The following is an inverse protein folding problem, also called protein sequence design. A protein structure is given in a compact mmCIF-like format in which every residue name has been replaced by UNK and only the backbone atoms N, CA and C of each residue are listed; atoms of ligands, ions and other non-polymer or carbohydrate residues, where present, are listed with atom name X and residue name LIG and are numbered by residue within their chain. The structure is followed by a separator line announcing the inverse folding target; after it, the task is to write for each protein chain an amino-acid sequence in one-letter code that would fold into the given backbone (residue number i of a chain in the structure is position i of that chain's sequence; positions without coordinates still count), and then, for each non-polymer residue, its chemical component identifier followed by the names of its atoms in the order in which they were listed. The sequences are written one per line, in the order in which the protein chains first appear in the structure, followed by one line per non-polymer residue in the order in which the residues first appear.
data_IF_406004320041
#
_entry.id   IF_406004320041
#
_cell.length_a   1.000
_cell.length_b   1.000
_cell.length_c   1.000
_cell.angle_alpha   90.00
_cell.angle_beta   90.00
_cell.angle_gamma   90.00
#
_symmetry.space_group_name_H-M   'P 1'
#
loop_
_entity.id
_entity.type
_entity.pdbx_description
1 polymer ?
#
# COMPACT_ATOMS: atom_id res chain seq x y z
N UNK A 1 15.86 10.76 -4.91
CA UNK A 1 14.54 10.43 -4.99
C UNK A 1 14.03 11.85 -4.73
N UNK A 2 12.53 12.38 -5.47
CA UNK A 2 12.05 13.75 -5.26
C UNK A 2 10.75 13.98 -4.29
N UNK A 3 10.05 12.51 -3.96
CA UNK A 3 8.93 13.10 -3.17
C UNK A 3 9.14 11.34 -2.14
N UNK A 4 8.64 11.54 -1.38
CA UNK A 4 8.88 11.04 0.07
C UNK A 4 7.24 10.87 0.80
N UNK A 5 6.65 9.95 0.86
CA UNK A 5 5.43 9.64 1.80
C UNK A 5 5.74 8.41 2.57
N UNK A 6 5.50 8.77 4.10
CA UNK A 6 4.91 7.73 5.03
C UNK A 6 3.67 7.54 4.94
N UNK A 7 3.30 5.91 4.85
CA UNK A 7 1.83 5.78 5.10
C UNK A 7 1.91 4.62 6.47
N UNK A 8 1.09 5.05 7.39
CA UNK A 8 0.54 4.27 8.41
C UNK A 8 -0.78 3.71 8.12
N UNK A 9 -1.21 2.47 8.24
CA UNK A 9 -2.41 1.62 7.90
C UNK A 9 -2.79 0.70 9.23
N UNK A 10 -4.06 1.06 9.47
CA UNK A 10 -3.91 0.47 11.15
C UNK A 10 -4.71 -0.95 11.26
N UNK A 11 -4.57 -1.59 10.23
CA UNK A 11 -4.84 -3.27 9.73
C UNK A 11 -3.25 -3.82 9.19
N UNK A 12 -3.47 -5.25 9.52
CA UNK A 12 -2.52 -5.84 8.85
C UNK A 12 -2.34 -6.60 7.86
N UNK A 13 -2.43 -5.83 6.73
CA UNK A 13 -2.95 -6.33 5.19
C UNK A 13 -1.33 -6.31 4.46
N UNK A 14 -0.31 -6.32 5.21
CA UNK A 14 1.09 -6.20 3.94
C UNK A 14 0.95 -7.25 2.94
N UNK A 15 0.13 -8.61 3.57
CA UNK A 15 0.43 -10.10 2.58
C UNK A 15 -0.90 -9.67 1.51
N UNK A 16 -2.07 -8.73 1.11
CA UNK A 16 -2.68 -8.13 0.09
C UNK A 16 -1.80 -7.03 -0.45
N UNK A 17 -0.61 -6.16 0.30
CA UNK A 17 -0.43 -5.06 -0.23
C UNK A 17 0.98 -5.77 -0.67
N UNK A 18 1.66 -6.41 -0.86
CA UNK A 18 3.20 -6.74 -1.06
C UNK A 18 2.90 -6.97 -2.37
N UNK A 19 2.51 -8.34 -2.63
CA UNK A 19 2.31 -9.05 -4.38
C UNK A 19 2.12 -7.50 -5.51
N UNK A 20 1.05 -6.87 -4.97
CA UNK A 20 1.02 -5.46 -6.14
C UNK A 20 2.34 -4.57 -6.16
N UNK A 21 2.41 -4.06 -4.80
CA UNK A 21 3.58 -3.64 -5.02
C UNK A 21 5.17 -3.96 -5.12
N UNK A 22 5.30 -5.31 -5.36
CA UNK A 22 6.34 -6.26 -5.84
C UNK A 22 6.20 -6.37 -7.40
N UNK A 23 5.12 -6.06 -8.27
CA UNK A 23 4.68 -6.56 -9.44
C UNK A 23 4.79 -4.73 -9.84
N UNK A 24 4.79 -3.63 -9.17
CA UNK A 24 5.01 -2.58 -9.80
C UNK A 24 6.39 -1.84 -9.39
N UNK A 25 7.09 -3.08 -8.81
CA UNK A 25 8.91 -2.93 -8.78
C UNK A 25 9.34 -3.32 -9.96
N UNK A 26 8.78 -4.17 -10.23
CA UNK A 26 8.90 -5.25 -11.67
C UNK A 26 9.05 -4.36 -13.01
N UNK A 27 7.82 -4.07 -13.17
CA UNK A 27 7.02 -2.54 -14.28
C UNK A 27 7.75 -1.47 -13.86
N UNK A 28 8.07 -0.61 -12.81
CA UNK A 28 8.37 0.36 -12.95
C UNK A 28 9.58 0.78 -11.91
N UNK A 29 10.68 0.86 -12.58
CA UNK A 29 12.26 1.40 -11.75
C UNK A 29 12.21 3.10 -10.87
N UNK A 30 10.94 3.24 -11.16
CA UNK A 30 10.72 5.14 -10.30
C UNK A 30 10.14 5.17 -9.07
N UNK A 31 10.16 3.77 -8.77
CA UNK A 31 9.41 3.87 -7.29
C UNK A 31 10.16 3.13 -6.14
N UNK A 32 10.41 3.22 -4.86
CA UNK A 32 10.90 2.45 -3.95
C UNK A 32 10.21 2.48 -2.83
N UNK A 33 9.61 1.30 -1.88
CA UNK A 33 8.52 1.11 -0.84
C UNK A 33 8.77 0.01 -0.06
N UNK A 34 8.84 0.29 0.83
CA UNK A 34 9.59 -0.13 2.33
C UNK A 34 8.69 -0.18 3.15
N UNK A 35 8.56 -1.77 3.39
CA UNK A 35 7.67 -1.97 4.87
C UNK A 35 8.48 -1.63 6.26
N UNK A 36 8.03 -1.08 6.95
CA UNK A 36 8.87 -0.81 8.09
C UNK A 36 8.45 -1.53 9.14
N UNK A 37 6.93 -1.48 9.75
CA UNK A 37 6.45 -2.22 10.38
C UNK A 37 5.21 -3.33 9.56
N UNK A 38 4.50 -4.13 10.37
CA UNK A 38 3.67 -4.99 9.58
C UNK A 38 2.18 -4.90 10.64
N UNK A 39 2.06 -4.47 11.76
CA UNK A 39 1.05 -3.93 12.38
C UNK A 39 1.06 -3.05 13.08
N UNK A 40 0.41 -1.85 13.47
CA UNK A 40 -0.22 -1.12 12.27
C UNK A 40 0.67 -1.49 11.44
N UNK A 41 0.76 -1.49 10.19
CA UNK A 41 1.40 -1.70 8.55
C UNK A 41 1.46 -0.42 8.36
N UNK A 42 3.03 -0.08 8.51
CA UNK A 42 4.10 1.32 8.18
C UNK A 42 4.61 1.10 6.72
N UNK A 43 4.23 1.93 6.04
CA UNK A 43 5.08 1.58 4.51
C UNK A 43 5.85 3.36 4.41
N UNK A 44 6.96 3.17 3.74
CA UNK A 44 7.20 4.11 3.39
C UNK A 44 7.21 4.25 2.01
N UNK A 45 7.12 5.22 1.42
CA UNK A 45 6.84 4.94 -0.50
C UNK A 45 8.00 6.50 -0.85
N UNK A 46 9.10 5.91 -2.01
CA UNK A 46 9.84 7.35 -2.32
C UNK A 46 9.34 7.55 -3.72
N UNK A 47 9.76 8.31 -4.38
CA UNK A 47 9.67 8.50 -5.83
C UNK A 47 10.47 9.55 -6.62
N UNK A 48 10.73 9.40 -7.70
CA UNK A 48 11.43 9.78 -8.61
C UNK A 48 10.55 11.48 -9.58
N UNK A 49 8.98 11.01 -9.66
CA UNK A 49 7.99 11.81 -10.11
C UNK A 49 6.87 11.27 -9.59
N UNK A 50 5.93 12.28 -9.90
CA UNK A 50 4.53 12.26 -8.72
C UNK A 50 3.33 11.44 -9.28
N UNK A 51 3.59 11.09 -10.67
CA UNK A 51 2.93 10.09 -11.19
C UNK A 51 2.67 8.40 -10.85
N UNK A 52 4.01 8.27 -10.83
CA UNK A 52 5.28 7.14 -9.90
C UNK A 52 4.23 6.97 -8.53
N UNK A 53 4.68 8.13 -7.62
CA UNK A 53 4.15 8.26 -6.74
C UNK A 53 2.03 7.85 -6.03
N UNK A 54 1.83 8.97 -7.19
CA UNK A 54 0.23 8.67 -7.08
C UNK A 54 -0.32 7.10 -7.59
N UNK A 55 -0.01 6.53 -8.69
CA UNK A 55 0.10 5.41 -9.14
C UNK A 55 -0.21 4.66 -7.89
N UNK A 56 1.17 4.23 -6.98
CA UNK A 56 1.32 3.94 -6.21
C UNK A 56 0.15 3.62 -4.51
N UNK A 57 0.00 4.94 -4.54
CA UNK A 57 -0.83 5.43 -3.63
C UNK A 57 -2.12 5.37 -3.90
N UNK A 58 -2.38 5.33 -5.26
CA UNK A 58 -4.13 4.67 -5.61
C UNK A 58 -4.41 3.08 -5.40
N UNK A 59 -3.64 2.22 -5.78
CA UNK A 59 -3.33 0.98 -5.73
C UNK A 59 -3.45 0.90 -4.13
N UNK A 60 -2.82 1.40 -2.79
CA UNK A 60 -3.06 1.20 -1.70
C UNK A 60 -4.05 1.41 -1.15
N UNK A 61 -4.97 2.87 -1.33
CA UNK A 61 -5.69 2.97 -1.07
C UNK A 61 -7.10 2.05 -1.80
N UNK A 62 -7.11 1.62 -3.08
CA UNK A 62 -8.01 0.73 -3.63
C UNK A 62 -7.81 -0.56 -2.73
N UNK A 63 -6.87 -0.77 -2.23
CA UNK A 63 -7.07 -2.08 -1.03
C UNK A 63 -7.29 -2.28 0.07
N UNK A 64 -6.76 -1.52 0.54
CA UNK A 64 -7.15 -0.56 2.36
C UNK A 64 -8.96 -0.92 1.98
N UNK A 65 -9.67 -0.26 1.14
CA UNK A 65 -11.17 0.01 1.06
C UNK A 65 -11.78 -1.55 0.87
N UNK A 66 -10.60 -2.13 -0.43
CA UNK A 66 -11.82 -4.02 -0.42
C UNK A 66 -11.72 -4.40 0.98
N UNK A 67 -10.27 -3.75 1.50
CA UNK A 67 -10.38 -4.89 3.01
C UNK A 67 -11.24 -4.55 4.26
N UNK A 68 -11.27 -2.98 3.92
CA UNK A 68 -12.50 -3.09 5.14
C UNK A 68 -13.93 -2.69 4.55
N UNK A 69 -13.99 -3.26 3.64
CA UNK A 69 -15.36 -3.48 3.22
C UNK A 69 -15.64 -5.32 3.34
N UNK A 70 -13.95 -6.15 3.25
CA UNK A 70 -14.20 -7.59 3.32
C UNK A 70 -14.76 -7.88 4.37
N UNK A 71 -13.49 -7.09 5.96
CA UNK A 71 -14.27 -7.14 7.22
C UNK A 71 -15.80 -6.90 7.64
N UNK A 72 -16.26 -5.83 7.29
CA UNK A 72 -17.50 -5.26 7.59
C UNK A 72 -18.80 -6.40 7.30
N UNK A 73 -18.39 -7.43 6.07
CA UNK A 73 -19.23 -8.52 5.72
C UNK A 73 -19.35 -9.70 6.41
N UNK A 74 -18.10 -9.41 6.89
CA UNK A 74 -17.40 -10.40 8.05
C UNK A 74 -18.42 -10.30 9.56
N UNK A 75 -18.24 -9.26 9.50
CA UNK A 75 -18.70 -8.38 11.00
C UNK A 75 -19.96 -8.63 10.92
N UNK A 76 -20.98 -8.39 9.42
CA UNK A 76 -22.30 -8.30 9.53
C UNK A 76 -23.03 -9.70 9.87
N UNK A 77 -22.16 -11.01 9.39
CA UNK A 77 -22.54 -12.37 9.82
C UNK A 77 -22.30 -12.84 10.56
N UNK A 78 -22.08 -12.45 11.76
CA UNK A 78 -21.58 -12.92 13.16
C UNK A 78 -22.51 -12.36 14.15
#
# INVERSE_FOLDING_TARGET
MKYKVNLIIPFAIKNIIEPEILDYKKNFKRVEVNFLKEDPLEIEIKASDSVSLRAVLNTISKLCTIYEKSLDLVNKNE
#
